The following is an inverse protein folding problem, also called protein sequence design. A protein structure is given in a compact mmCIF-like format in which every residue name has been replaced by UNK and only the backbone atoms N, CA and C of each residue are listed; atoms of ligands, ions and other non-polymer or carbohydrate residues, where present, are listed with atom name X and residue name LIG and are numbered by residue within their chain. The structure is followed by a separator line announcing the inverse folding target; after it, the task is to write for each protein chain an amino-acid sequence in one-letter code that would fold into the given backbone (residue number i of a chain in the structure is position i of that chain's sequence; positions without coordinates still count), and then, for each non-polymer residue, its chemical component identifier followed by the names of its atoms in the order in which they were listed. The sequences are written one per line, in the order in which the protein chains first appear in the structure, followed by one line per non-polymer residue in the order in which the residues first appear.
data_IF_787365840714
#
_entry.id   IF_787365840714
#
_cell.length_a   1.000
_cell.length_b   1.000
_cell.length_c   1.000
_cell.angle_alpha   90.00
_cell.angle_beta   90.00
_cell.angle_gamma   90.00
#
_symmetry.space_group_name_H-M   'P 1'
#
loop_
_entity.id
_entity.type
_entity.pdbx_description
1 polymer ?
#
# COMPACT_ATOMS: atom_id res chain seq x y z
N UNK A 1 -17.84 31.93 33.78
CA UNK A 1 -17.49 33.66 33.56
C UNK A 1 -17.12 33.40 31.71
N UNK A 2 -16.07 32.81 31.65
CA UNK A 2 -15.52 32.62 30.42
C UNK A 2 -16.48 31.90 29.05
N UNK A 3 -17.16 31.18 29.50
CA UNK A 3 -18.21 30.64 28.64
C UNK A 3 -19.32 31.64 28.57
N UNK A 4 -19.52 32.52 29.44
CA UNK A 4 -20.87 33.23 28.74
C UNK A 4 -19.94 34.56 28.42
N UNK A 5 -18.62 35.15 28.67
CA UNK A 5 -18.63 35.76 27.30
C UNK A 5 -17.54 35.34 25.91
N UNK A 6 -17.88 34.26 25.73
CA UNK A 6 -17.58 33.72 24.64
C UNK A 6 -19.12 33.57 23.57
N UNK A 7 -19.68 32.64 24.87
CA UNK A 7 -21.07 32.67 24.15
C UNK A 7 -21.75 34.43 23.55
N UNK A 8 -21.47 35.10 24.28
CA UNK A 8 -22.00 36.84 23.84
C UNK A 8 -20.80 37.35 22.52
N UNK A 9 -20.24 36.75 21.85
CA UNK A 9 -19.68 36.65 21.46
C UNK A 9 -17.77 36.98 20.88
N UNK A 10 -17.39 37.13 22.47
CA UNK A 10 -16.02 37.25 22.63
C UNK A 10 -15.17 35.99 21.38
N UNK A 11 -13.92 36.42 21.36
CA UNK A 11 -13.04 35.69 20.24
C UNK A 11 -12.43 34.64 21.79
N UNK A 12 -12.95 33.11 20.86
CA UNK A 12 -11.86 31.96 21.19
C UNK A 12 -10.83 32.24 21.84
N UNK A 13 -10.08 32.29 20.52
CA UNK A 13 -8.57 32.13 20.77
C UNK A 13 -7.71 33.31 21.95
N UNK A 14 -8.58 34.35 21.60
CA UNK A 14 -8.33 35.60 22.63
C UNK A 14 -8.63 34.97 24.09
N UNK A 15 -10.02 34.57 24.12
CA UNK A 15 -9.67 33.90 25.50
C UNK A 15 -9.21 32.50 26.22
N UNK A 16 -8.54 31.94 25.31
CA UNK A 16 -7.62 30.75 25.15
C UNK A 16 -6.34 31.42 25.60
N UNK A 17 -5.85 32.57 25.07
CA UNK A 17 -4.58 32.98 25.44
C UNK A 17 -4.84 33.72 26.48
N UNK A 18 -5.66 34.38 27.17
CA UNK A 18 -5.77 35.41 28.13
C UNK A 18 -6.07 33.91 29.57
N UNK A 19 -6.97 33.04 29.39
CA UNK A 19 -7.52 32.07 30.81
C UNK A 19 -6.75 30.50 30.56
N UNK A 20 -6.25 30.31 29.12
CA UNK A 20 -6.07 28.93 29.33
C UNK A 20 -4.93 28.63 30.01
N UNK A 21 -4.67 27.57 30.68
CA UNK A 21 -3.48 26.77 31.66
C UNK A 21 -2.85 25.69 30.53
N UNK A 22 -3.37 24.77 29.28
CA UNK A 22 -2.52 24.32 28.68
C UNK A 22 -1.49 24.68 27.71
N UNK A 23 -0.90 23.66 26.89
CA UNK A 23 0.21 24.06 26.40
C UNK A 23 -0.12 24.36 24.55
N UNK A 24 -1.59 24.68 24.56
CA UNK A 24 -2.11 25.33 23.84
C UNK A 24 -2.61 27.05 23.53
N UNK A 25 -2.81 27.16 24.79
CA UNK A 25 -2.53 28.47 25.30
C UNK A 25 -1.83 29.71 23.91
N UNK A 26 -0.95 29.48 23.87
CA UNK A 26 -0.05 30.87 22.47
C UNK A 26 -0.31 30.63 21.50
N UNK A 27 -1.18 29.37 21.17
CA UNK A 27 -2.18 28.99 19.83
C UNK A 27 -3.14 29.32 19.94
N UNK A 28 -3.81 30.02 20.45
CA UNK A 28 -5.30 30.11 20.75
C UNK A 28 -6.31 28.94 21.19
N UNK A 29 -6.02 28.13 22.12
CA UNK A 29 -6.44 26.58 21.95
C UNK A 29 -6.30 26.06 21.19
N UNK A 30 -5.53 25.98 20.06
CA UNK A 30 -5.93 24.83 18.79
C UNK A 30 -5.47 23.54 19.19
N UNK A 31 -5.88 22.54 19.37
CA UNK A 31 -5.19 21.18 19.62
C UNK A 31 -4.82 20.37 17.94
N UNK A 32 -5.24 20.98 16.91
CA UNK A 32 -5.19 19.97 15.65
C UNK A 32 -6.20 19.49 15.18
N UNK A 33 -6.80 18.52 14.69
CA UNK A 33 -7.20 17.14 14.43
C UNK A 33 -6.51 15.86 15.25
N UNK A 34 -7.02 15.24 15.98
CA UNK A 34 -6.75 13.95 16.72
C UNK A 34 -8.32 12.89 17.35
N UNK A 35 -7.79 11.74 17.46
CA UNK A 35 -8.34 10.76 17.41
C UNK A 35 -9.48 11.01 19.15
N UNK A 36 -10.00 9.92 18.69
CA UNK A 36 -11.40 9.74 20.34
C UNK A 36 -9.74 9.02 21.03
N UNK A 37 -8.83 8.66 20.80
CA UNK A 37 -7.95 8.09 21.80
C UNK A 37 -6.31 9.05 22.70
N UNK A 38 -6.73 10.30 21.60
CA UNK A 38 -5.31 11.26 22.02
C UNK A 38 -5.87 12.01 23.12
N UNK A 39 -7.00 12.30 23.60
CA UNK A 39 -7.26 12.99 24.78
C UNK A 39 -8.02 12.14 25.87
N UNK A 40 -7.86 12.79 27.12
CA UNK A 40 -8.89 11.82 27.94
C UNK A 40 -10.51 11.53 27.65
N UNK A 41 -10.87 10.76 28.49
CA UNK A 41 -11.94 10.23 27.94
C UNK A 41 -13.46 10.63 27.89
N UNK A 42 -13.65 11.79 28.79
CA UNK A 42 -14.56 12.81 28.93
C UNK A 42 -13.93 13.83 28.02
N UNK A 43 -13.29 14.22 28.09
CA UNK A 43 -12.96 15.67 26.73
C UNK A 43 -13.42 14.87 25.66
N UNK A 44 -12.65 13.58 25.46
CA UNK A 44 -13.07 13.02 23.97
C UNK A 44 -14.35 12.50 23.61
N UNK A 45 -15.28 12.45 24.51
CA UNK A 45 -16.75 12.11 24.82
C UNK A 45 -17.27 13.69 24.35
N UNK A 46 -16.99 14.67 25.48
CA UNK A 46 -17.68 15.89 24.70
C UNK A 46 -17.14 15.98 23.44
N UNK A 47 -16.49 16.52 22.58
CA UNK A 47 -15.73 16.48 21.00
C UNK A 47 -16.46 16.32 20.41
N UNK A 48 -16.23 14.93 20.61
CA UNK A 48 -17.21 13.60 19.41
C UNK A 48 -19.01 13.53 19.60
N UNK A 49 -19.12 13.85 20.66
CA UNK A 49 -20.90 13.30 20.96
C UNK A 49 -20.90 15.10 20.66
N UNK A 50 -20.72 15.72 20.14
CA UNK A 50 -20.87 16.94 19.37
C UNK A 50 -22.34 17.05 18.51
N UNK A 51 -23.10 17.43 18.76
CA UNK A 51 -24.22 17.60 17.32
C UNK A 51 -23.85 18.02 15.95
N UNK A 52 -22.85 19.47 16.01
CA UNK A 52 -22.30 19.95 15.07
C UNK A 52 -21.10 20.62 15.49
N UNK A 53 -20.76 21.62 14.64
CA UNK A 53 -19.87 22.10 14.46
C UNK A 53 -20.03 23.55 15.57
N UNK A 54 -18.94 23.93 16.40
CA UNK A 54 -19.13 25.08 17.11
C UNK A 54 -18.95 25.37 18.69
N UNK A 55 -19.29 26.26 19.30
CA UNK A 55 -18.88 26.13 20.47
C UNK A 55 -19.83 25.01 21.34
N UNK A 56 -19.46 24.22 22.47
CA UNK A 56 -20.12 23.37 22.97
C UNK A 56 -21.18 24.63 24.89
N UNK A 57 -22.27 24.46 24.63
CA UNK A 57 -23.05 25.00 25.62
C UNK A 57 -22.56 24.65 26.61
N UNK A 58 -21.77 23.75 27.56
CA UNK A 58 -21.59 22.93 28.70
C UNK A 58 -19.90 22.95 28.92
N UNK A 59 -19.71 23.03 30.10
CA UNK A 59 -18.34 22.96 30.30
C UNK A 59 -18.09 21.40 31.01
N UNK A 60 -16.90 20.86 29.57
CA UNK A 60 -16.43 19.55 30.36
C UNK A 60 -15.60 19.55 31.50
N UNK A 61 -16.08 18.88 32.46
CA UNK A 61 -15.05 18.21 33.82
C UNK A 61 -14.03 17.34 33.42
N UNK A 62 -12.82 17.48 34.13
CA UNK A 62 -11.82 16.24 33.81
C UNK A 62 -10.81 16.40 35.17
N UNK A 63 -10.23 14.83 35.02
CA UNK A 63 -8.71 15.22 35.84
C UNK A 63 -8.21 16.64 36.20
N UNK A 64 -8.30 17.10 34.88
CA UNK A 64 -7.74 18.04 34.65
C UNK A 64 -7.90 19.64 35.05
N UNK A 65 -9.06 19.79 35.30
CA UNK A 65 -10.08 20.89 35.76
C UNK A 65 -11.29 21.13 34.22
N UNK A 66 -11.41 21.96 34.00
CA UNK A 66 -13.27 22.32 33.73
C UNK A 66 -12.28 22.98 31.92
N UNK A 67 -13.00 22.68 30.94
CA UNK A 67 -13.29 22.77 29.53
C UNK A 67 -14.17 23.41 29.03
N UNK A 68 -13.75 24.58 28.25
CA UNK A 68 -14.44 25.15 26.70
C UNK A 68 -14.08 24.50 25.86
N UNK A 69 -15.08 23.74 25.13
CA UNK A 69 -14.45 22.99 24.05
C UNK A 69 -15.30 23.62 22.84
N UNK A 70 -14.64 24.12 21.59
CA UNK A 70 -14.95 24.46 20.42
C UNK A 70 -14.65 23.36 18.82
N UNK A 71 -15.54 22.80 18.48
CA UNK A 71 -15.03 21.71 17.29
C UNK A 71 -15.16 22.49 16.44
N UNK A 72 -13.93 23.00 15.92
CA UNK A 72 -13.73 23.29 14.33
C UNK A 72 -13.56 22.89 12.84
N UNK A 73 -13.55 21.61 13.08
CA UNK A 73 -13.97 20.51 12.06
C UNK A 73 -13.97 19.05 12.14
N UNK A 74 -14.85 18.26 11.88
CA UNK A 74 -14.71 16.71 11.26
C UNK A 74 -14.09 16.02 10.00
N UNK A 75 -13.21 15.08 10.19
CA UNK A 75 -12.78 14.54 9.19
C UNK A 75 -13.79 13.14 9.23
N UNK A 76 -14.66 12.87 8.06
CA UNK A 76 -15.19 11.68 7.84
C UNK A 76 -14.27 10.32 7.52
N UNK A 77 -14.35 9.53 8.35
CA UNK A 77 -14.20 8.59 8.36
C UNK A 77 -14.48 7.36 7.42
N UNK A 78 -14.50 7.70 5.86
CA UNK A 78 -14.75 6.86 4.94
C UNK A 78 -13.95 5.85 4.30
N UNK A 79 -14.43 4.93 5.19
CA UNK A 79 -13.92 3.44 4.75
C UNK A 79 -13.84 2.90 3.91
N UNK A 80 -13.31 2.83 2.47
CA UNK A 80 -13.86 2.10 1.35
C UNK A 80 -13.01 0.10 1.59
N UNK A 81 -14.32 -0.76 1.23
CA UNK A 81 -13.82 -1.72 1.17
C UNK A 81 -13.36 -2.12 -0.39
N UNK A 82 -12.05 -2.32 -0.60
CA UNK A 82 -11.79 -2.44 -1.72
C UNK A 82 -11.63 -4.22 -1.81
N UNK A 83 -12.42 -4.97 -3.48
CA UNK A 83 -11.61 -5.93 -3.77
C UNK A 83 -10.94 -6.07 -4.98
N UNK A 84 -9.81 -6.39 -5.37
CA UNK A 84 -8.91 -6.96 -6.31
C UNK A 84 -9.46 -7.57 -7.18
N UNK A 85 -9.73 -8.13 -8.74
CA UNK A 85 -9.93 -9.23 -9.81
C UNK A 85 -8.65 -9.37 -10.25
N UNK A 86 -7.77 -10.45 -9.99
CA UNK A 86 -6.30 -10.46 -10.21
C UNK A 86 -6.90 -11.70 -11.51
N UNK A 87 -6.72 -11.38 -12.90
CA UNK A 87 -6.81 -12.62 -13.67
C UNK A 87 -5.31 -13.04 -14.13
N UNK A 88 -5.20 -14.04 -13.70
CA UNK A 88 -3.77 -14.64 -14.64
C UNK A 88 -3.71 -14.68 -15.71
N UNK A 89 -2.48 -13.97 -16.30
CA UNK A 89 -2.48 -13.91 -17.71
C UNK A 89 -1.49 -15.26 -18.07
N UNK A 90 -2.15 -16.21 -18.77
CA UNK A 90 -1.89 -17.35 -19.23
C UNK A 90 -1.83 -17.60 -21.05
N UNK A 91 -0.86 -18.36 -21.48
CA UNK A 91 -0.44 -18.14 -22.65
C UNK A 91 -1.52 -18.43 -23.42
N UNK A 92 -1.79 -18.31 -24.25
CA UNK A 92 -3.13 -18.96 -25.42
C UNK A 92 -2.78 -19.83 -26.03
N UNK A 93 -3.35 -20.98 -26.55
CA UNK A 93 -3.38 -21.77 -27.72
C UNK A 93 -2.20 -21.09 -28.99
N UNK A 94 -2.87 -20.43 -29.24
CA UNK A 94 -2.36 -19.56 -30.35
C UNK A 94 -0.86 -19.12 -30.11
N UNK A 95 -0.40 -18.65 -28.86
CA UNK A 95 0.79 -18.34 -28.50
C UNK A 95 1.74 -19.50 -28.31
N UNK A 96 1.09 -20.84 -27.36
CA UNK A 96 1.65 -21.95 -27.35
C UNK A 96 1.97 -22.67 -28.70
N UNK A 97 1.32 -22.86 -29.86
CA UNK A 97 1.36 -23.65 -31.25
C UNK A 97 2.29 -22.52 -32.26
N UNK A 98 2.25 -21.11 -31.63
CA UNK A 98 3.13 -20.50 -32.71
C UNK A 98 4.69 -20.30 -31.85
N UNK A 99 5.05 -20.65 -30.84
CA UNK A 99 6.18 -20.80 -29.63
C UNK A 99 6.81 -22.42 -30.33
N UNK A 100 5.95 -23.44 -30.30
CA UNK A 100 6.71 -24.54 -30.95
C UNK A 100 6.87 -24.75 -32.51
N UNK A 101 6.31 -23.84 -33.34
CA UNK A 101 6.66 -23.72 -34.43
C UNK A 101 7.51 -23.09 -34.77
N UNK A 102 7.54 -21.96 -33.68
CA UNK A 102 9.16 -21.17 -34.41
C UNK A 102 9.94 -22.33 -33.43
N UNK A 103 10.32 -23.24 -33.00
CA UNK A 103 11.06 -24.19 -32.23
C UNK A 103 11.65 -25.40 -33.28
N UNK A 104 10.42 -25.23 -33.26
CA UNK A 104 10.56 -26.88 -34.99
C UNK A 104 11.94 -26.25 -36.14
N UNK A 105 11.00 -24.93 -36.75
CA UNK A 105 12.11 -24.31 -37.90
C UNK A 105 13.14 -24.03 -37.49
N UNK A 106 13.29 -23.42 -35.76
CA UNK A 106 14.64 -23.57 -35.41
C UNK A 106 15.75 -24.94 -35.49
N UNK A 107 14.78 -25.97 -35.13
CA UNK A 107 15.43 -26.88 -35.37
C UNK A 107 15.96 -27.31 -37.02
N UNK A 108 15.08 -27.18 -38.06
CA UNK A 108 15.10 -27.56 -39.07
C UNK A 108 16.52 -26.69 -39.65
N UNK A 109 16.52 -25.89 -39.63
CA UNK A 109 17.40 -24.89 -40.09
C UNK A 109 18.72 -24.57 -39.46
N UNK A 110 19.23 -25.82 -37.88
CA UNK A 110 19.58 -25.76 -37.93
C UNK A 110 20.55 -27.19 -37.66
N UNK A 111 21.29 -27.32 -38.43
CA UNK A 111 21.50 -28.87 -39.05
C UNK A 111 22.90 -29.38 -38.28
N UNK A 112 23.77 -28.54 -37.32
CA UNK A 112 24.82 -28.66 -36.31
C UNK A 112 24.80 -27.13 -35.59
N UNK A 113 25.83 -27.83 -34.48
CA UNK A 113 26.02 -27.29 -33.34
C UNK A 113 26.34 -25.71 -33.58
N UNK A 114 27.05 -25.06 -34.81
CA UNK A 114 27.61 -24.23 -35.24
C UNK A 114 26.22 -23.12 -35.59
N UNK A 115 25.78 -23.85 -36.98
CA UNK A 115 24.66 -23.73 -37.50
C UNK A 115 23.19 -23.03 -36.21
N UNK A 116 23.39 -23.71 -35.22
CA UNK A 116 22.49 -23.58 -33.95
C UNK A 116 23.08 -22.44 -33.69
N UNK A 117 24.45 -22.25 -32.87
CA UNK A 117 24.61 -20.76 -32.25
C UNK A 117 25.01 -19.53 -33.13
N UNK A 118 24.89 -19.83 -34.30
CA UNK A 118 24.95 -18.75 -35.24
C UNK A 118 23.55 -18.67 -35.32
N UNK A 119 22.18 -19.39 -35.23
CA UNK A 119 20.61 -18.78 -35.50
C UNK A 119 20.33 -18.32 -33.92
N UNK A 120 20.90 -18.93 -33.04
CA UNK A 120 20.43 -18.61 -31.60
C UNK A 120 20.96 -16.90 -31.34
N UNK A 121 22.17 -16.52 -31.87
CA UNK A 121 22.87 -15.09 -31.53
C UNK A 121 22.06 -14.06 -32.55
N UNK A 122 21.83 -14.53 -33.74
CA UNK A 122 21.20 -13.70 -34.60
C UNK A 122 19.53 -13.41 -33.90
N UNK A 123 19.32 -13.87 -33.36
CA UNK A 123 18.01 -13.82 -32.98
C UNK A 123 17.89 -13.21 -31.62
N UNK A 124 17.96 -11.88 -31.20
CA UNK A 124 17.84 -11.62 -29.81
C UNK A 124 16.95 -11.94 -28.79
N UNK A 125 15.85 -12.17 -29.60
CA UNK A 125 14.91 -13.11 -28.70
C UNK A 125 14.63 -14.48 -27.55
N UNK A 126 15.61 -14.92 -28.34
CA UNK A 126 16.01 -16.12 -27.73
C UNK A 126 17.15 -16.00 -26.77
N UNK A 127 17.23 -16.87 -25.95
CA UNK A 127 18.46 -17.04 -24.93
C UNK A 127 18.61 -18.13 -24.91
N UNK A 128 20.23 -18.30 -25.25
CA UNK A 128 21.09 -19.62 -25.37
C UNK A 128 21.29 -19.73 -24.15
N UNK A 129 21.14 -21.04 -23.39
CA UNK A 129 21.62 -21.52 -22.42
C UNK A 129 22.66 -22.80 -22.33
N UNK A 130 23.77 -23.14 -21.73
CA UNK A 130 24.81 -24.00 -21.55
C UNK A 130 24.95 -24.39 -20.66
N UNK A 131 24.86 -25.54 -20.44
CA UNK A 131 24.82 -26.41 -18.66
C UNK A 131 26.47 -27.42 -18.94
N UNK A 132 27.61 -27.13 -18.68
CA UNK A 132 28.76 -28.03 -18.37
C UNK A 132 28.64 -29.45 -17.34
N UNK A 133 28.83 -30.08 -17.43
CA UNK A 133 29.33 -31.38 -17.22
C UNK A 133 27.18 -31.93 -16.39
N UNK A 134 27.34 -32.01 -17.61
CA UNK A 134 25.50 -32.36 -17.36
C UNK A 134 25.66 -34.10 -17.13
N UNK A 135 24.97 -34.41 -15.98
CA UNK A 135 24.77 -35.75 -15.96
C UNK A 135 23.58 -36.39 -16.15
N UNK A 136 23.29 -37.81 -16.41
CA UNK A 136 22.03 -38.25 -16.03
C UNK A 136 21.42 -38.43 -14.89
N UNK A 137 21.75 -37.93 -13.94
CA UNK A 137 21.12 -37.98 -12.59
C UNK A 137 20.71 -36.73 -12.55
N UNK A 138 21.00 -35.30 -12.97
CA UNK A 138 20.86 -33.77 -13.33
C UNK A 138 19.74 -33.40 -12.80
N UNK A 139 19.11 -32.35 -12.22
CA UNK A 139 17.94 -32.31 -12.00
C UNK A 139 17.45 -30.59 -12.04
N UNK A 140 18.84 -29.88 -12.64
CA UNK A 140 18.98 -28.86 -13.32
C UNK A 140 19.76 -28.77 -14.60
N UNK A 141 19.50 -27.68 -15.50
CA UNK A 141 20.30 -27.37 -16.84
C UNK A 141 20.80 -26.20 -16.78
N UNK A 142 21.69 -25.37 -16.26
CA UNK A 142 22.12 -24.75 -16.30
C UNK A 142 20.98 -23.42 -15.18
N UNK A 143 20.41 -22.72 -15.42
CA UNK A 143 19.05 -21.58 -15.20
C UNK A 143 18.49 -22.50 -14.85
N UNK A 144 17.90 -23.66 -15.28
CA UNK A 144 16.81 -24.28 -15.31
C UNK A 144 16.62 -25.08 -14.62
N UNK A 145 15.96 -25.23 -13.42
CA UNK A 145 15.51 -25.82 -12.30
C UNK A 145 13.92 -26.30 -12.54
N UNK A 146 13.86 -27.75 -12.64
CA UNK A 146 12.90 -29.08 -12.38
C UNK A 146 13.31 -29.61 -14.05
N UNK A 147 14.41 -29.23 -14.68
CA UNK A 147 14.50 -30.04 -15.77
C UNK A 147 14.43 -31.55 -16.16
N UNK A 148 14.03 -32.14 -14.77
CA UNK A 148 14.64 -33.48 -15.06
C UNK A 148 13.98 -34.46 -16.41
N UNK A 149 12.97 -34.00 -17.03
CA UNK A 149 12.19 -33.98 -18.19
C UNK A 149 13.33 -33.87 -19.59
N UNK A 150 14.10 -33.09 -19.67
CA UNK A 150 15.08 -32.15 -20.50
C UNK A 150 16.28 -32.96 -20.00
N UNK A 151 16.62 -33.49 -19.27
CA UNK A 151 17.97 -34.33 -18.84
C UNK A 151 17.41 -35.43 -18.85
N UNK A 152 16.35 -36.16 -19.46
CA UNK A 152 16.07 -37.68 -19.47
C UNK A 152 16.12 -37.76 -21.12
N UNK A 153 15.67 -36.58 -21.62
CA UNK A 153 15.22 -36.50 -23.30
C UNK A 153 16.93 -36.56 -24.08
N UNK A 154 17.94 -36.07 -23.58
CA UNK A 154 19.20 -35.65 -23.37
C UNK A 154 20.05 -37.33 -23.46
N UNK A 155 19.43 -37.97 -22.14
CA UNK A 155 20.48 -39.14 -22.07
C UNK A 155 19.98 -40.41 -22.62
N UNK A 156 18.24 -40.44 -22.84
CA UNK A 156 18.09 -41.74 -23.39
C UNK A 156 17.27 -42.12 -21.62
#
# INVERSE_FOLDING_TARGET
EVLNKIKAGADFAAMAKQYGSDGTKDKGGDLGYFDKTSMVPEFSKAAFGAPGLGLLPTLTETNFGYHIIKVTGKKSENTYQVASVLKAVQPSEATQNATYDRAQQLKADAPDLEAFRQLATKDKTLQKQEAKNLDANARSVGNIQNAREIVRWAFG
#
